data_IF_200062401453
#
_entry.id   IF_200062401453
#
_cell.length_a   1.000
_cell.length_b   1.000
_cell.length_c   1.000
_cell.angle_alpha   90.00
_cell.angle_beta   90.00
_cell.angle_gamma   90.00
#
_symmetry.space_group_name_H-M   'P 1'
#
loop_
_entity.id
_entity.type
_entity.pdbx_description
1 polymer ?
#
# COMPACT_ATOMS: atom_id res chain seq x y z
N UNK A 1 -11.99 28.63 -20.31
CA UNK A 1 -12.31 27.72 -18.92
C UNK A 1 -11.33 28.52 -17.94
N UNK A 2 -11.99 29.17 -16.65
CA UNK A 2 -11.05 29.40 -15.60
C UNK A 2 -11.01 28.31 -15.09
N UNK A 3 -10.55 27.77 -14.12
CA UNK A 3 -10.03 27.17 -13.42
C UNK A 3 -10.10 27.84 -11.23
N UNK A 4 -11.52 27.45 -10.67
CA UNK A 4 -11.80 28.13 -9.53
C UNK A 4 -10.73 27.08 -8.43
N UNK A 5 -10.18 27.97 -7.89
CA UNK A 5 -8.61 27.69 -6.72
C UNK A 5 -9.79 26.41 -5.90
N UNK A 6 -9.55 25.38 -5.35
CA UNK A 6 -9.89 24.25 -4.49
C UNK A 6 -10.07 25.28 -3.24
N UNK A 7 -11.08 25.69 -2.59
CA UNK A 7 -11.06 26.57 -1.18
C UNK A 7 -11.42 25.73 -0.46
N UNK A 8 -10.62 24.70 0.58
CA UNK A 8 -10.70 23.85 1.38
C UNK A 8 -11.34 25.07 2.61
N UNK A 9 -12.86 25.28 2.78
CA UNK A 9 -13.10 26.24 4.28
C UNK A 9 -13.20 24.99 5.51
N UNK A 10 -11.72 25.16 6.01
CA UNK A 10 -11.84 24.71 7.02
C UNK A 10 -12.31 25.54 8.20
N UNK A 11 -12.98 25.24 9.03
CA UNK A 11 -13.57 26.23 10.00
C UNK A 11 -12.24 25.85 11.68
N UNK A 12 -11.68 27.42 11.56
CA UNK A 12 -10.28 27.55 12.51
C UNK A 12 -10.91 27.20 13.78
N UNK A 13 -11.14 26.72 14.57
CA UNK A 13 -11.04 26.63 16.37
C UNK A 13 -9.89 27.36 16.90
N UNK A 14 -10.29 28.39 17.56
CA UNK A 14 -8.55 28.87 18.37
C UNK A 14 -8.18 27.65 18.99
N UNK A 15 -6.97 27.19 18.83
CA UNK A 15 -6.38 26.02 20.13
C UNK A 15 -5.39 27.16 20.35
N UNK A 16 -4.98 27.45 22.12
CA UNK A 16 -3.70 27.37 22.86
C UNK A 16 -2.68 26.12 22.69
N UNK A 17 -1.31 26.34 22.59
CA UNK A 17 -0.70 25.59 22.89
C UNK A 17 -0.26 24.80 24.05
N UNK A 18 -1.21 24.16 24.38
CA UNK A 18 -1.12 23.20 26.06
C UNK A 18 0.42 22.43 25.80
N UNK A 19 1.76 22.68 26.72
CA UNK A 19 2.72 21.95 26.94
C UNK A 19 2.67 20.50 26.91
N UNK A 20 2.40 19.58 25.86
CA UNK A 20 3.07 18.32 26.48
C UNK A 20 4.28 17.85 27.16
N UNK A 21 3.51 17.38 27.93
CA UNK A 21 4.84 16.59 28.83
C UNK A 21 5.59 15.50 28.57
N UNK A 22 7.16 15.54 28.53
CA UNK A 22 7.68 14.50 28.33
C UNK A 22 7.61 12.75 28.41
N UNK A 23 6.85 12.81 29.71
CA UNK A 23 6.46 11.30 29.71
C UNK A 23 5.81 10.80 29.00
N UNK A 24 4.89 10.63 27.97
CA UNK A 24 4.31 10.18 26.83
C UNK A 24 5.53 9.44 25.62
N UNK A 25 6.39 10.16 25.10
CA UNK A 25 7.46 9.62 24.57
C UNK A 25 8.32 8.66 25.20
N UNK A 26 8.94 8.27 25.97
CA UNK A 26 9.51 7.13 26.78
C UNK A 26 8.83 5.90 26.45
N UNK A 27 7.60 6.00 27.00
CA UNK A 27 6.54 4.81 26.99
C UNK A 27 6.70 4.51 25.56
N UNK A 28 6.41 4.81 24.51
CA UNK A 28 6.23 4.65 23.06
C UNK A 28 7.99 3.86 22.31
N UNK A 29 8.96 4.54 22.87
CA UNK A 29 10.20 4.20 22.36
C UNK A 29 10.50 2.41 23.24
N UNK A 30 10.25 1.82 24.44
CA UNK A 30 10.25 1.19 25.02
C UNK A 30 9.37 -0.06 24.87
N UNK A 31 7.85 0.23 24.11
CA UNK A 31 6.79 -0.68 23.68
C UNK A 31 7.88 -0.88 22.40
N UNK A 32 7.96 0.08 21.48
CA UNK A 32 9.00 -0.04 20.20
C UNK A 32 9.78 -0.90 20.27
N UNK A 33 11.07 -1.16 21.17
CA UNK A 33 11.89 -2.02 21.46
C UNK A 33 11.66 -3.27 22.05
N UNK A 34 10.81 -3.08 22.92
CA UNK A 34 10.15 -4.44 23.08
C UNK A 34 9.15 -5.31 22.27
N UNK A 35 8.77 -5.02 21.18
CA UNK A 35 8.37 -5.39 19.90
C UNK A 35 9.12 -5.44 18.89
N UNK A 36 10.34 -5.12 18.70
CA UNK A 36 11.28 -4.86 17.59
C UNK A 36 12.03 -6.56 18.25
N UNK A 37 12.33 -6.53 19.32
CA UNK A 37 13.30 -7.38 19.54
C UNK A 37 12.86 -8.95 19.39
N UNK A 38 10.98 -8.73 19.66
CA UNK A 38 9.97 -9.94 19.27
C UNK A 38 10.22 -10.52 17.85
N UNK A 39 9.79 -9.49 17.19
CA UNK A 39 9.91 -9.64 15.69
C UNK A 39 11.04 -9.78 15.09
N UNK A 40 12.34 -9.45 15.16
CA UNK A 40 13.99 -9.50 14.67
C UNK A 40 14.21 -10.62 13.95
N UNK A 41 13.68 -11.31 14.78
CA UNK A 41 14.26 -13.03 14.45
C UNK A 41 13.36 -13.68 13.17
N UNK A 42 12.46 -13.02 12.71
CA UNK A 42 11.89 -13.25 11.15
C UNK A 42 11.33 -12.21 10.85
N UNK A 43 12.04 -10.89 10.79
CA UNK A 43 11.91 -9.81 9.53
C UNK A 43 13.11 -9.94 8.73
N UNK A 44 13.27 -9.38 7.49
CA UNK A 44 14.22 -9.41 6.36
C UNK A 44 14.46 -7.83 6.68
N UNK A 45 16.02 -7.76 6.64
CA UNK A 45 16.86 -6.33 6.47
C UNK A 45 15.96 -4.85 6.03
N UNK A 46 15.63 -5.14 5.21
CA UNK A 46 14.42 -4.46 4.62
C UNK A 46 13.26 -4.14 5.36
N UNK A 47 12.37 -4.99 5.78
CA UNK A 47 11.05 -4.82 6.71
C UNK A 47 11.60 -3.82 8.28
N UNK A 48 12.98 -4.34 8.80
CA UNK A 48 13.72 -4.10 9.69
C UNK A 48 13.96 -2.10 9.41
N UNK A 49 14.47 -1.85 8.74
CA UNK A 49 14.72 -0.63 8.21
C UNK A 49 13.74 0.29 7.96
N UNK A 50 13.09 -0.38 7.11
CA UNK A 50 11.21 0.65 6.95
C UNK A 50 10.98 0.80 7.99
N UNK A 51 10.78 -0.26 9.40
CA UNK A 51 10.47 0.48 10.57
C UNK A 51 11.13 1.14 11.42
N UNK A 52 12.34 0.87 11.37
CA UNK A 52 13.10 1.84 12.02
C UNK A 52 13.38 2.84 11.63
N UNK A 53 13.49 3.70 10.33
CA UNK A 53 13.72 4.70 9.62
C UNK A 53 12.17 5.55 9.85
N UNK A 54 10.82 4.73 9.49
CA UNK A 54 9.37 5.65 10.25
C UNK A 54 9.30 5.58 11.36
N UNK A 55 10.14 5.09 12.34
CA UNK A 55 9.82 5.36 13.75
C UNK A 55 10.87 6.64 14.12
N UNK A 56 12.00 6.62 13.74
CA UNK A 56 13.16 7.54 14.10
C UNK A 56 12.43 8.64 13.18
N UNK A 57 12.04 9.21 11.99
CA UNK A 57 11.74 9.68 11.27
C UNK A 57 10.26 10.52 11.70
N UNK A 58 9.20 9.97 12.14
CA UNK A 58 8.13 10.29 13.28
C UNK A 58 8.53 11.15 14.35
N UNK A 59 10.14 11.00 14.83
CA UNK A 59 10.46 11.59 16.11
C UNK A 59 11.22 13.02 15.77
N UNK A 60 12.01 12.67 14.44
CA UNK A 60 12.76 13.86 13.79
C UNK A 60 12.09 14.57 13.08
N UNK A 61 11.11 14.97 12.19
CA UNK A 61 10.79 15.39 11.44
C UNK A 61 9.04 16.11 11.38
N UNK A 62 8.56 15.93 12.55
CA UNK A 62 7.81 16.85 12.66
C UNK A 62 7.92 18.26 12.24
N UNK A 63 8.68 18.74 12.74
CA UNK A 63 9.10 20.39 12.66
C UNK A 63 9.38 20.89 11.40
N UNK A 64 9.77 19.56 10.30
CA UNK A 64 10.04 20.17 8.81
C UNK A 64 9.12 19.83 7.69
N UNK A 65 8.01 18.70 8.01
CA UNK A 65 7.21 18.60 6.90
C UNK A 65 6.62 19.97 5.98
N UNK A 66 5.82 20.31 7.27
CA UNK A 66 4.50 21.45 7.01
C UNK A 66 5.37 22.08 5.86
N UNK A 67 6.36 22.80 6.03
CA UNK A 67 7.10 23.75 5.15
C UNK A 67 7.61 22.99 3.83
N UNK A 68 7.59 21.77 3.61
CA UNK A 68 7.84 20.66 2.39
C UNK A 68 6.51 20.72 1.60
N UNK A 69 5.47 20.65 1.96
CA UNK A 69 4.33 20.49 0.69
C UNK A 69 4.34 22.09 0.24
N UNK A 70 4.31 23.27 0.81
CA UNK A 70 4.16 24.36 -0.04
C UNK A 70 6.04 24.49 -0.72
N UNK A 71 6.83 24.11 -0.48
CA UNK A 71 7.69 24.27 -1.14
C UNK A 71 7.97 23.29 -2.58
N UNK A 72 7.23 22.08 -2.04
CA UNK A 72 7.26 21.55 -3.56
C UNK A 72 5.93 21.63 -4.65
N UNK A 73 4.92 22.34 -3.97
CA UNK A 73 3.71 23.34 -4.78
C UNK A 73 4.08 24.28 -5.53
N UNK A 74 5.28 25.01 -4.81
CA UNK A 74 6.02 25.96 -5.38
C UNK A 74 7.00 26.11 -6.48
N UNK A 75 7.72 24.90 -6.57
CA UNK A 75 8.26 24.59 -7.37
C UNK A 75 8.21 24.51 -8.92
N UNK A 76 8.49 25.62 -9.87
CA UNK A 76 8.23 25.54 -10.62
C UNK A 76 8.50 24.76 -11.73
N UNK A 77 7.38 23.61 -11.84
CA UNK A 77 7.21 22.50 -13.18
C UNK A 77 7.32 22.50 -14.14
N UNK A 78 7.59 21.80 -15.00
CA UNK A 78 7.62 21.68 -16.98
C UNK A 78 5.99 21.64 -16.98
N UNK A 79 5.40 22.35 -17.67
CA UNK A 79 3.80 22.28 -18.21
C UNK A 79 3.50 20.82 -18.06
N UNK A 80 4.40 19.88 -18.92
CA UNK A 80 4.01 18.73 -19.52
C UNK A 80 3.89 18.13 -18.05
N UNK A 81 4.89 18.08 -16.93
CA UNK A 81 4.73 17.37 -15.45
C UNK A 81 3.82 18.10 -15.06
N UNK A 82 3.65 19.20 -15.21
CA UNK A 82 1.94 19.35 -14.63
C UNK A 82 0.65 18.91 -14.90
N UNK A 83 0.65 18.80 -16.08
CA UNK A 83 -0.42 18.12 -16.41
C UNK A 83 -0.43 16.46 -15.96
N UNK A 84 0.82 15.74 -16.43
CA UNK A 84 0.63 14.76 -15.51
C UNK A 84 0.58 14.24 -14.62
N UNK A 85 0.63 15.41 -13.44
CA UNK A 85 0.39 14.91 -11.92
C UNK A 85 -1.13 15.19 -11.52
N UNK A 86 -1.54 16.14 -12.67
CA UNK A 86 -3.28 16.43 -12.47
C UNK A 86 -4.17 15.06 -13.06
N UNK A 87 -3.49 14.54 -14.01
CA UNK A 87 -4.23 13.41 -14.68
C UNK A 87 -3.90 12.28 -13.59
N UNK A 88 -2.97 12.08 -12.38
CA UNK A 88 -2.67 10.86 -11.91
C UNK A 88 -3.64 11.35 -10.70
N UNK A 89 -3.35 12.46 -10.18
CA UNK A 89 -4.26 13.54 -9.04
C UNK A 89 -5.77 13.17 -9.33
N UNK A 90 -6.57 13.18 -10.47
CA UNK A 90 -7.63 12.98 -10.80
C UNK A 90 -7.99 11.29 -10.94
N UNK A 91 -7.07 10.72 -10.82
CA UNK A 91 -7.23 9.32 -11.13
C UNK A 91 -6.98 8.63 -9.93
N UNK A 92 -6.69 8.85 -8.82
CA UNK A 92 -6.38 8.23 -7.46
C UNK A 92 -7.32 9.12 -6.37
N UNK A 93 -7.83 10.18 -6.55
CA UNK A 93 -9.02 11.23 -6.21
C UNK A 93 -10.20 11.35 -7.37
N UNK A 94 -11.12 10.57 -7.23
CA UNK A 94 -12.44 10.86 -8.43
C UNK A 94 -13.36 11.65 -7.66
N UNK A 95 -13.10 11.86 -6.26
CA UNK A 95 -14.25 12.93 -5.84
C UNK A 95 -14.23 14.37 -6.13
N UNK A 96 -15.28 14.40 -6.80
CA UNK A 96 -15.70 15.43 -7.48
C UNK A 96 -16.23 16.96 -6.61
N UNK A 97 -17.24 16.87 -5.42
CA UNK A 97 -17.74 17.40 -4.49
C UNK A 97 -16.95 17.47 -3.07
N UNK A 98 -17.10 18.78 -2.50
CA UNK A 98 -17.03 18.89 -1.00
C UNK A 98 -18.03 17.54 -0.49
N UNK A 99 -17.12 17.25 0.62
CA UNK A 99 -17.90 16.06 1.67
C UNK A 99 -17.79 16.67 2.63
N UNK A 100 -18.81 16.44 3.91
CA UNK A 100 -18.68 16.42 5.59
C UNK A 100 -17.74 14.90 5.74
N UNK A 101 -16.70 15.02 6.84
CA UNK A 101 -16.34 13.75 7.48
C UNK A 101 -17.47 12.82 7.91
N UNK A 102 -17.40 11.99 7.84
CA UNK A 102 -18.10 10.84 8.62
C UNK A 102 -18.04 10.80 9.84
N UNK A 103 -19.02 10.06 10.76
CA UNK A 103 -19.01 10.00 11.79
C UNK A 103 -17.59 9.24 12.47
N UNK A 104 -17.17 8.46 11.89
CA UNK A 104 -16.03 7.59 12.30
C UNK A 104 -15.07 8.12 11.79
N UNK A 105 -14.95 9.51 11.03
CA UNK A 105 -13.31 10.16 10.81
C UNK A 105 -13.36 10.35 11.82
N UNK A 106 -11.43 9.69 11.88
CA UNK A 106 -10.64 10.46 12.55
C UNK A 106 -9.59 11.75 12.49
N UNK A 107 -9.76 12.14 13.80
CA UNK A 107 -8.81 13.26 13.61
C UNK A 107 -7.43 13.14 13.39
N UNK A 108 -6.33 13.21 13.16
CA UNK A 108 -5.27 13.32 12.77
C UNK A 108 -4.65 13.06 14.31
N UNK A 109 -4.75 14.35 15.17
CA UNK A 109 -4.05 13.95 16.13
C UNK A 109 -4.28 12.95 17.23
N UNK A 110 -5.79 12.75 17.12
CA UNK A 110 -6.11 11.60 17.58
C UNK A 110 -5.55 10.29 17.26
N UNK A 111 -5.63 10.29 15.74
CA UNK A 111 -5.18 8.86 14.87
C UNK A 111 -3.37 8.63 15.33
N UNK A 112 -2.37 9.75 15.86
CA UNK A 112 -1.38 9.07 16.53
C UNK A 112 -1.46 8.76 17.18
N UNK A 113 -2.06 8.78 18.39
CA UNK A 113 -2.09 8.61 19.92
C UNK A 113 -2.91 7.17 19.63
N UNK A 114 -3.64 6.55 18.87
CA UNK A 114 -3.98 5.34 18.52
C UNK A 114 -2.67 4.44 18.52
N UNK A 115 -1.63 4.74 18.38
CA UNK A 115 -0.16 3.75 17.73
C UNK A 115 0.18 4.11 18.96
N UNK A 116 0.56 4.91 19.49
CA UNK A 116 1.43 5.07 20.95
C UNK A 116 0.56 4.26 22.31
N UNK A 117 -0.19 3.88 21.80
CA UNK A 117 -1.21 3.64 23.14
C UNK A 117 -1.79 1.73 22.82
N UNK A 118 -1.84 1.56 22.08
CA UNK A 118 -2.66 0.11 21.21
C UNK A 118 -1.28 -1.05 21.59
N UNK A 119 -2.11 -1.35 23.14
CA UNK A 119 -1.92 -2.60 23.17
C UNK A 119 -3.21 -3.46 22.86
N UNK A 120 -3.39 -3.99 22.08
CA UNK A 120 -4.43 -5.05 22.12
C UNK A 120 -5.36 -5.12 22.54
N UNK A 121 -6.33 -4.19 22.84
CA UNK A 121 -7.55 -4.01 23.37
C UNK A 121 -8.88 -3.70 22.44
N UNK A 122 -8.74 -3.18 21.54
CA UNK A 122 -9.63 -3.03 20.39
C UNK A 122 -9.66 -3.18 19.31
N UNK A 123 -10.39 -4.56 19.04
CA UNK A 123 -10.93 -5.41 17.86
C UNK A 123 -11.56 -4.78 16.55
N UNK A 124 -11.90 -3.89 16.93
CA UNK A 124 -12.89 -3.04 15.43
C UNK A 124 -11.67 -2.27 14.99
N UNK A 125 -10.73 -2.16 15.20
CA UNK A 125 -9.74 -0.99 14.51
C UNK A 125 -8.16 -1.02 14.60
N UNK A 126 -7.77 -2.83 14.15
CA UNK A 126 -6.58 -2.76 14.19
C UNK A 126 -5.65 -2.69 12.48
N UNK A 127 -5.49 -1.40 12.57
CA UNK A 127 -4.71 -1.03 11.78
C UNK A 127 -3.40 -1.75 11.98
N UNK A 128 -2.77 -2.53 10.50
CA UNK A 128 -1.49 -2.63 10.26
C UNK A 128 -0.54 -2.29 10.20
N UNK A 129 0.75 -2.27 11.18
CA UNK A 129 1.44 -1.15 11.37
C UNK A 129 2.31 -0.69 9.73
N UNK A 130 2.07 -1.54 9.15
CA UNK A 130 2.21 -0.77 7.42
C UNK A 130 1.56 0.18 6.66
N UNK A 131 0.27 -0.17 6.97
CA UNK A 131 -1.02 0.91 6.90
C UNK A 131 -0.49 2.33 7.60
N UNK A 132 -0.76 1.98 8.75
CA UNK A 132 -0.37 3.16 10.13
C UNK A 132 0.44 4.29 9.18
N UNK A 133 2.01 3.66 9.23
CA UNK A 133 3.17 4.79 8.76
C UNK A 133 3.07 5.08 7.59
N UNK A 134 2.15 4.37 6.86
CA UNK A 134 2.12 5.28 5.30
C UNK A 134 0.94 6.26 5.41
N UNK A 135 -0.12 5.96 6.36
CA UNK A 135 -0.48 7.22 6.43
C UNK A 135 0.23 8.68 7.18
N UNK A 136 0.53 7.88 8.16
CA UNK A 136 1.50 9.04 9.26
C UNK A 136 2.22 9.86 8.36
N UNK A 137 2.80 9.35 7.60
CA UNK A 137 3.78 10.17 6.22
C UNK A 137 3.10 10.86 5.25
N UNK A 138 2.08 10.36 4.61
CA UNK A 138 1.42 11.33 3.85
C UNK A 138 0.36 12.71 4.66
N UNK A 139 -0.01 12.42 5.76
CA UNK A 139 -1.15 13.01 6.53
C UNK A 139 -0.28 13.77 7.31
N UNK A 140 1.04 13.89 7.65
CA UNK A 140 2.18 14.93 8.16
C UNK A 140 2.11 16.06 7.26
N UNK A 141 1.81 15.71 5.99
CA UNK A 141 1.60 17.59 4.91
C UNK A 141 0.74 18.37 4.97
N UNK A 142 -0.41 17.26 5.59
CA UNK A 142 -1.94 18.46 6.00
C UNK A 142 -2.05 19.17 7.10
N UNK A 143 -0.83 18.59 8.58
CA UNK A 143 -1.18 18.93 9.77
C UNK A 143 -2.48 18.82 10.67
N UNK A 144 -2.33 18.70 12.17
CA UNK A 144 -3.04 18.07 12.68
C UNK A 144 -4.59 18.31 13.16
N UNK A 145 -5.22 19.40 12.52
CA UNK A 145 -6.27 19.65 13.04
C UNK A 145 -7.54 19.05 11.80
N UNK A 146 -7.23 17.77 10.43
CA UNK A 146 -7.72 17.63 9.79
C UNK A 146 -8.25 15.99 10.59
N UNK A 147 -9.70 15.77 9.56
CA UNK A 147 -10.55 14.70 10.02
C UNK A 147 -10.12 13.93 8.79
N UNK A 148 -10.07 12.54 8.52
CA UNK A 148 -10.63 11.60 7.70
C UNK A 148 -10.71 9.94 8.30
N UNK A 149 -11.28 10.16 6.95
CA UNK A 149 -12.06 8.44 6.64
C UNK A 149 -10.85 7.27 6.10
N UNK A 150 -10.73 6.32 6.56
CA UNK A 150 -9.65 5.47 5.92
C UNK A 150 -10.19 3.97 6.09
N UNK A 151 -9.97 3.00 5.25
CA UNK A 151 -10.56 1.97 5.01
C UNK A 151 -8.66 0.55 4.54
N UNK A 152 -8.69 0.52 5.38
CA UNK A 152 -6.83 -0.27 5.41
C UNK A 152 -7.21 -1.80 5.41
N UNK A 153 -6.20 -2.34 4.71
CA UNK A 153 -6.25 -3.85 4.03
C UNK A 153 -7.00 -3.99 2.13
N UNK A 154 -7.63 -5.12 2.56
CA UNK A 154 -7.84 -5.68 1.16
C UNK A 154 -9.51 -5.16 0.58
N UNK A 155 -9.69 -3.94 0.11
CA UNK A 155 -10.59 -3.39 0.31
C UNK A 155 -11.01 -3.93 -1.17
N UNK A 156 -12.57 -4.97 -1.18
CA UNK A 156 -13.18 -5.21 -2.40
C UNK A 156 -14.25 -4.92 -2.61
N UNK A 157 -14.57 -3.88 -1.84
CA UNK A 157 -16.09 -2.96 -2.30
C UNK A 157 -15.77 -1.33 -2.01
N UNK A 158 -16.47 -0.54 -2.69
CA UNK A 158 -16.56 0.99 -2.71
C UNK A 158 -17.03 1.15 -1.18
N UNK A 159 -15.91 2.40 -0.90
CA UNK A 159 -16.48 2.91 1.01
C UNK A 159 -17.90 3.39 1.03
N UNK A 160 -18.20 3.36 1.63
CA UNK A 160 -19.56 4.28 2.04
C UNK A 160 -19.76 5.98 1.89
N UNK A 161 -18.43 5.99 2.31
CA UNK A 161 -17.94 7.66 2.30
C UNK A 161 -16.71 8.04 1.77
N UNK A 162 -16.48 8.85 1.44
CA UNK A 162 -14.74 9.15 0.29
C UNK A 162 -14.08 9.11 1.59
N UNK A 163 -12.73 7.86 1.75
CA UNK A 163 -11.89 7.29 2.45
C UNK A 163 -10.75 7.06 1.49
N UNK A 164 -9.57 7.53 2.60
CA UNK A 164 -8.63 6.97 1.84
C UNK A 164 -8.61 4.99 1.96
N UNK A 165 -8.07 4.45 0.78
CA UNK A 165 -8.21 3.11 0.39
C UNK A 165 -6.41 2.47 -0.54
N UNK A 166 -6.00 1.81 0.45
CA UNK A 166 -4.81 0.94 -0.68
C UNK A 166 -5.64 0.33 -1.99
N UNK A 167 -6.59 0.24 -2.26
CA UNK A 167 -7.37 -0.89 -3.67
C UNK A 167 -8.61 -0.37 -3.49
N UNK A 168 -9.10 -0.15 -4.33
CA UNK A 168 -10.56 -0.09 -4.62
C UNK A 168 -10.95 -1.11 -6.22
N UNK A 169 -12.31 -1.32 -6.24
CA UNK A 169 -12.97 -1.99 -7.61
C UNK A 169 -12.70 -1.25 -8.79
N UNK A 170 -11.76 -1.64 -9.92
CA UNK A 170 -11.86 -0.70 -10.96
C UNK A 170 -13.24 -0.19 -11.68
N UNK A 171 -14.32 -1.17 -11.91
CA UNK A 171 -15.69 -0.45 -11.70
C UNK A 171 -16.76 -0.41 -10.83
N UNK A 172 -16.23 0.77 -10.25
CA UNK A 172 -17.32 1.06 -9.08
C UNK A 172 -18.03 2.45 -10.06
N UNK A 173 -19.48 2.19 -9.43
CA UNK A 173 -20.29 3.48 -9.74
C UNK A 173 -20.13 4.70 -8.18
N UNK A 174 -19.32 4.54 -7.22
CA UNK A 174 -19.40 5.63 -6.78
C UNK A 174 -17.80 5.81 -6.59
N UNK A 175 -17.47 7.04 -6.01
CA UNK A 175 -15.92 7.14 -6.48
C UNK A 175 -15.46 7.78 -5.49
N UNK A 176 -15.36 6.82 -3.59
CA UNK A 176 -15.27 7.11 -2.48
C UNK A 176 -13.98 6.98 -2.29
N UNK A 177 -13.53 5.71 -2.72
CA UNK A 177 -12.07 4.88 -2.50
C UNK A 177 -11.43 5.97 -3.39
N UNK A 178 -10.62 7.02 -2.27
CA UNK A 178 -9.02 7.44 -2.54
C UNK A 178 -7.95 6.70 -2.73
N UNK A 179 -7.32 6.50 -3.55
CA UNK A 179 -6.24 5.70 -3.57
C UNK A 179 -4.81 5.92 -3.22
N UNK A 180 -4.16 5.63 -2.12
CA UNK A 180 -3.18 6.20 -1.85
C UNK A 180 -1.88 5.06 -1.65
N UNK A 181 -1.34 5.47 -2.00
CA UNK A 181 0.13 4.22 -1.21
C UNK A 181 0.41 3.68 -0.47
N UNK A 182 -0.51 3.33 0.19
CA UNK A 182 -0.42 1.91 1.31
C UNK A 182 -0.18 0.85 1.65
N UNK A 183 0.52 0.18 2.52
CA UNK A 183 1.19 -1.02 2.27
C UNK A 183 2.13 -0.59 1.80
N UNK A 184 3.35 -0.26 1.17
CA UNK A 184 4.02 0.21 0.31
C UNK A 184 5.33 -0.86 0.13
N UNK A 185 5.57 -1.16 1.56
CA UNK A 185 6.85 -1.87 2.05
C UNK A 185 6.14 -3.48 0.97
N UNK A 186 5.26 -3.64 1.20
CA UNK A 186 4.65 -5.26 0.44
C UNK A 186 4.40 -5.12 -0.79
N UNK A 187 4.04 -3.89 -1.44
CA UNK A 187 3.58 -3.47 -2.66
C UNK A 187 4.12 -3.29 -3.81
N UNK A 188 5.02 -1.97 -2.90
CA UNK A 188 5.67 -1.08 -4.33
C UNK A 188 8.05 -1.42 -4.17
N UNK A 189 8.30 -3.03 -3.57
CA UNK A 189 8.94 -3.88 -3.45
C UNK A 189 9.35 -3.70 -5.14
N UNK A 190 10.67 -2.89 -5.59
CA UNK A 190 11.08 -3.25 -6.40
C UNK A 190 12.44 -4.61 -6.41
N UNK A 191 12.13 -5.61 -7.30
CA UNK A 191 13.91 -6.33 -7.85
C UNK A 191 14.59 -5.66 -8.33
N UNK A 192 15.86 -6.08 -8.69
CA UNK A 192 16.66 -5.38 -9.85
C UNK A 192 16.74 -6.98 -10.35
N UNK A 193 16.32 -6.85 -11.79
CA UNK A 193 16.52 -7.97 -12.56
C UNK A 193 17.72 -7.81 -13.60
N UNK A 194 18.95 -8.72 -13.13
CA UNK A 194 20.07 -8.53 -14.35
C UNK A 194 19.82 -9.49 -15.49
N UNK A 195 18.64 -10.10 -15.76
CA UNK A 195 18.97 -11.41 -16.49
C UNK A 195 18.10 -11.22 -17.46
N UNK A 196 18.69 -10.63 -18.84
CA UNK A 196 17.99 -10.36 -20.56
C UNK A 196 17.01 -11.42 -20.13
N UNK A 197 15.89 -11.22 -21.09
CA UNK A 197 14.62 -12.30 -21.32
C UNK A 197 14.91 -13.29 -21.96
N UNK A 198 16.23 -13.05 -22.94
CA UNK A 198 16.44 -14.55 -23.81
C UNK A 198 17.35 -15.60 -23.28
N UNK A 199 17.52 -14.90 -22.28
CA UNK A 199 18.82 -15.69 -21.13
C UNK A 199 17.98 -16.65 -19.49
N UNK A 200 16.55 -15.91 -20.05
CA UNK A 200 16.06 -17.07 -19.01
C UNK A 200 15.55 -18.04 -19.38
N UNK A 201 14.99 -19.13 -18.38
CA UNK A 201 14.48 -20.22 -18.61
C UNK A 201 12.94 -19.83 -19.82
N UNK A 202 12.67 -20.56 -20.52
CA UNK A 202 11.58 -20.40 -21.58
C UNK A 202 10.20 -20.78 -21.27
N UNK A 203 9.96 -20.70 -20.11
CA UNK A 203 8.45 -21.63 -19.26
C UNK A 203 8.11 -20.57 -18.62
N UNK A 204 6.84 -20.48 -18.03
CA UNK A 204 6.23 -19.85 -17.60
C UNK A 204 6.08 -20.40 -15.37
N UNK A 205 6.49 -19.43 -14.58
CA UNK A 205 6.29 -19.97 -13.00
C UNK A 205 5.44 -19.12 -12.49
N UNK A 206 4.67 -19.53 -11.36
CA UNK A 206 4.11 -19.03 -10.50
C UNK A 206 4.10 -19.84 -8.95
N UNK A 207 4.15 -18.83 -8.30
CA UNK A 207 4.40 -19.46 -6.81
C UNK A 207 3.66 -18.61 -5.68
N UNK A 208 2.62 -18.79 -4.92
CA UNK A 208 2.11 -18.27 -4.02
C UNK A 208 0.94 -19.19 -2.92
N UNK A 209 0.81 -18.93 -1.50
CA UNK A 209 -0.08 -19.55 -1.36
C UNK A 209 -1.65 -19.16 -1.66
N UNK A 210 -2.59 -20.28 -2.12
CA UNK A 210 -3.67 -20.35 -2.50
C UNK A 210 -4.67 -20.83 -1.91
N UNK A 211 -5.27 -19.20 -1.04
CA UNK A 211 -6.30 -19.10 -0.56
C UNK A 211 -7.37 -19.03 -1.24
N UNK A 212 -7.68 -18.14 -1.92
CA UNK A 212 -8.93 -18.24 -2.49
C UNK A 212 -8.84 -19.38 -3.65
N UNK A 213 -10.02 -19.26 -4.22
CA UNK A 213 -10.95 -20.22 -4.83
C UNK A 213 -9.90 -20.55 -6.16
N UNK A 214 -10.35 -18.82 -6.72
CA UNK A 214 -9.22 -18.84 -8.23
C UNK A 214 -8.05 -19.38 -8.28
N UNK A 215 -7.00 -19.06 -6.85
CA UNK A 215 -6.21 -19.64 -7.22
C UNK A 215 -5.71 -20.95 -7.04
N UNK A 216 -6.72 -21.73 -6.30
CA UNK A 216 -6.94 -23.33 -6.32
C UNK A 216 -7.25 -23.38 -7.66
N UNK A 217 -8.07 -23.29 -8.18
CA UNK A 217 -8.34 -23.71 -9.32
C UNK A 217 -7.61 -22.91 -10.75
N UNK A 218 -6.74 -22.48 -10.36
CA UNK A 218 -5.59 -21.81 -11.26
C UNK A 218 -4.83 -22.97 -11.64
N UNK A 219 -4.27 -23.46 -9.99
CA UNK A 219 -3.13 -23.97 -9.96
C UNK A 219 -3.80 -25.74 -10.50
N UNK A 220 -4.73 -26.13 -9.64
CA UNK A 220 -5.28 -27.37 -10.22
C UNK A 220 -5.38 -27.78 -12.22
N UNK A 221 -5.65 -26.51 -12.15
CA UNK A 221 -5.70 -26.86 -13.85
C UNK A 221 -4.53 -26.69 -14.77
N UNK A 222 -3.01 -25.67 -13.73
CA UNK A 222 -2.01 -25.16 -14.44
C UNK A 222 -0.73 -25.98 -14.35
N UNK A 223 -0.99 -26.93 -13.39
CA UNK A 223 0.61 -27.69 -12.40
C UNK A 223 1.48 -28.51 -13.28
N UNK A 224 0.16 -29.48 -14.11
CA UNK A 224 1.23 -30.05 -14.98
C UNK A 224 1.11 -29.86 -16.25
N UNK A 225 0.77 -28.52 -16.54
CA UNK A 225 0.80 -28.41 -18.51
C UNK A 225 2.74 -28.44 -18.94
N UNK A 226 2.68 -28.63 -19.74
CA UNK A 226 4.42 -28.55 -20.45
C UNK A 226 4.42 -26.92 -20.21
N UNK A 227 6.16 -26.71 -20.31
CA UNK A 227 6.44 -25.42 -19.83
C UNK A 227 6.17 -24.96 -18.88
N UNK A 228 5.69 -25.30 -17.83
CA UNK A 228 5.03 -24.17 -16.61
C UNK A 228 5.81 -25.18 -15.43
N UNK A 229 6.34 -24.19 -14.44
CA UNK A 229 6.65 -24.41 -13.23
C UNK A 229 5.68 -23.66 -11.62
N UNK A 230 4.24 -24.42 -11.71
CA UNK A 230 3.40 -23.70 -11.40
C UNK A 230 2.77 -24.37 -9.71
N UNK A 231 2.60 -23.65 -8.65
CA UNK A 231 2.39 -24.64 -7.40
C UNK A 231 2.07 -23.41 -6.62
N UNK A 232 1.12 -24.49 -5.32
CA UNK A 232 0.83 -23.69 -4.47
C UNK A 232 1.60 -23.92 -3.10
N UNK A 233 2.22 -22.94 -2.36
CA UNK A 233 3.44 -22.82 -1.98
C UNK A 233 2.23 -23.14 0.12
N UNK A 234 1.63 -23.83 0.02
CA UNK A 234 0.78 -23.25 1.45
C UNK A 234 1.51 -24.92 1.94
N UNK A 235 1.83 -24.89 3.24
CA UNK A 235 2.23 -26.05 4.07
C UNK A 235 1.20 -27.23 4.23
N UNK A 236 -0.37 -26.77 4.33
CA UNK A 236 -1.52 -27.82 4.20
C UNK A 236 -1.31 -28.63 2.68
N UNK A 237 -1.06 -28.07 1.90
CA UNK A 237 -1.10 -28.98 0.24
C UNK A 237 0.74 -29.77 0.14
N UNK A 238 1.43 -30.18 1.48
CA UNK A 238 2.59 -30.93 1.04
C UNK A 238 2.25 -31.99 0.81
N UNK A 239 2.92 -32.78 -0.27
CA UNK A 239 2.22 -34.25 -0.40
C UNK A 239 1.29 -34.20 -1.70
N UNK A 240 0.55 -33.56 -2.09
CA UNK A 240 0.02 -33.04 -3.20
C UNK A 240 0.60 -32.64 -4.54
N UNK A 241 0.44 -32.91 -5.47
CA UNK A 241 0.54 -32.91 -6.75
C UNK A 241 0.58 -31.38 -6.88
N UNK A 242 -0.15 -30.52 -6.77
CA UNK A 242 -0.01 -29.19 -6.67
C UNK A 242 0.61 -28.33 -5.99
N UNK A 243 1.56 -28.91 -4.47
CA UNK A 243 2.15 -28.62 -3.83
C UNK A 243 3.85 -27.94 -4.72
N UNK A 244 3.93 -27.12 -4.51
CA UNK A 244 5.98 -26.73 -4.82
C UNK A 244 6.64 -25.88 -3.70
N UNK A 245 7.75 -25.55 -3.44
CA UNK A 245 8.22 -25.05 -2.24
C UNK A 245 8.07 -23.60 -2.69
N UNK A 246 8.06 -23.32 -1.82
CA UNK A 246 8.32 -21.36 -2.07
C UNK A 246 9.88 -21.02 -2.61
N UNK A 247 9.58 -19.94 -4.05
CA UNK A 247 10.66 -19.54 -4.94
C UNK A 247 10.68 -17.90 -4.14
N UNK A 248 12.07 -17.59 -3.74
CA UNK A 248 12.62 -16.20 -3.97
C UNK A 248 12.11 -15.40 -4.92
N UNK A 249 11.71 -14.48 -5.32
CA UNK A 249 12.02 -13.34 -6.43
C UNK A 249 13.01 -13.29 -7.36
N UNK A 250 14.59 -13.64 -6.72
CA UNK A 250 15.48 -13.92 -7.31
C UNK A 250 15.38 -15.19 -8.16
N UNK A 251 14.77 -16.54 -7.64
CA UNK A 251 14.26 -17.36 -8.25
C UNK A 251 13.08 -17.39 -9.45
N UNK A 252 12.05 -16.85 -9.15
CA UNK A 252 11.18 -16.42 -10.12
C UNK A 252 11.58 -15.79 -11.48
N UNK A 253 12.32 -14.65 -11.48
CA UNK A 253 13.19 -14.09 -12.16
C UNK A 253 14.22 -14.86 -13.51
N UNK A 254 14.06 -15.81 -12.86
CA UNK A 254 14.86 -16.75 -13.86
C UNK A 254 14.27 -17.10 -14.96
N UNK A 255 13.07 -17.32 -15.12
CA UNK A 255 11.42 -17.56 -15.81
C UNK A 255 11.20 -16.23 -16.63
N UNK A 256 11.29 -16.46 -18.22
CA UNK A 256 10.67 -16.14 -19.18
C UNK A 256 9.35 -15.17 -18.97
N UNK A 257 8.38 -16.03 -18.08
CA UNK A 257 7.18 -15.88 -18.30
C UNK A 257 6.63 -15.71 -16.53
N UNK A 258 6.54 -15.11 -16.17
CA UNK A 258 5.26 -15.20 -14.50
C UNK A 258 4.35 -14.82 -14.41
N UNK A 259 3.72 -15.37 -13.76
CA UNK A 259 2.14 -15.18 -13.47
C UNK A 259 1.15 -14.63 -12.22
N UNK A 260 0.65 -13.65 -12.65
CA UNK A 260 -0.02 -12.83 -11.47
C UNK A 260 -1.25 -13.12 -11.21
N UNK A 261 -1.48 -13.58 -9.95
CA UNK A 261 -2.93 -13.84 -9.97
C UNK A 261 -3.53 -13.11 -8.58
N UNK A 262 -4.18 -12.70 -9.31
CA UNK A 262 -5.51 -11.42 -7.68
C UNK A 262 -4.95 -12.25 -6.71
N UNK A 263 -4.89 -11.52 -5.54
CA UNK A 263 -5.44 -12.33 -3.85
C UNK A 263 -6.81 -12.26 -3.32
N UNK A 264 -7.01 -11.29 -1.94
CA UNK A 264 -8.68 -10.83 -2.13
C UNK A 264 -8.92 -9.42 -3.24
N UNK A 265 -7.92 -8.59 -3.18
CA UNK A 265 -7.64 -7.84 -3.98
C UNK A 265 -6.89 -7.83 -5.04
N UNK A 266 -5.90 -6.72 -5.49
CA UNK A 266 -4.56 -7.17 -6.04
C UNK A 266 -3.66 -7.42 -5.79
N UNK A 267 -3.01 -8.48 -7.09
CA UNK A 267 -1.95 -9.28 -6.88
C UNK A 267 -0.42 -8.81 -6.36
N UNK A 268 0.36 -8.74 -4.96
CA UNK A 268 1.58 -8.10 -4.65
C UNK A 268 2.53 -8.05 -5.38
N UNK A 269 2.87 -9.41 -6.17
CA UNK A 269 4.09 -9.60 -7.18
C UNK A 269 4.04 -8.67 -8.24
N UNK A 270 3.05 -8.25 -8.80
CA UNK A 270 2.26 -7.20 -10.35
C UNK A 270 3.53 -6.37 -10.26
N UNK A 271 3.62 -5.67 -8.98
CA UNK A 271 4.39 -4.32 -9.34
C UNK A 271 6.07 -4.86 -9.60
N UNK A 272 6.60 -5.55 -8.63
CA UNK A 272 8.21 -6.59 -9.08
C UNK A 272 8.37 -6.89 -10.53
N UNK A 273 7.16 -7.83 -10.99
CA UNK A 273 6.91 -8.64 -12.23
C UNK A 273 7.28 -7.11 -14.02
N UNK A 274 6.25 -6.50 -13.74
CA UNK A 274 6.36 -5.65 -14.42
C UNK A 274 7.34 -4.67 -14.13
N UNK A 275 8.35 -4.26 -13.00
CA UNK A 275 9.66 -3.80 -13.30
C UNK A 275 11.06 -4.66 -13.49
N UNK A 276 10.61 -5.56 -14.19
CA UNK A 276 11.29 -6.74 -14.56
C UNK A 276 11.69 -7.23 -16.06
N UNK A 277 12.98 -7.53 -16.70
CA UNK A 277 12.76 -8.18 -18.14
C UNK A 277 12.04 -9.88 -18.41
N UNK A 278 10.91 -9.99 -17.45
CA UNK A 278 10.15 -11.43 -17.71
C UNK A 278 8.95 -10.87 -18.22
N UNK A 279 7.94 -11.44 -18.94
CA UNK A 279 6.59 -11.24 -19.68
C UNK A 279 5.88 -11.60 -18.27
N UNK A 280 4.82 -11.07 -18.00
CA UNK A 280 3.84 -10.78 -16.82
C UNK A 280 2.83 -11.81 -17.50
N UNK A 281 2.41 -12.55 -17.33
CA UNK A 281 0.79 -12.93 -16.94
C UNK A 281 0.19 -13.25 -16.17
N UNK A 282 -1.28 -12.11 -16.53
CA UNK A 282 -2.28 -11.82 -15.48
C UNK A 282 -3.76 -11.86 -16.70
N UNK A 283 -4.44 -11.94 -15.18
CA UNK A 283 -6.17 -11.90 -16.19
C UNK A 283 -6.29 -10.53 -16.07
N UNK A 284 -7.59 -10.11 -16.43
CA UNK A 284 -7.88 -8.57 -16.48
C UNK A 284 -8.36 -8.41 -15.17
N UNK A 285 -7.45 -7.42 -14.67
CA UNK A 285 -7.47 -6.67 -12.94
C UNK A 285 -8.94 -6.48 -12.75
N UNK A 286 -9.52 -6.53 -11.39
CA UNK A 286 -10.26 -6.44 -11.19
C UNK A 286 -10.36 -5.33 -10.11
N UNK A 287 -9.45 -4.99 -9.81
CA UNK A 287 -9.60 -3.97 -8.20
C UNK A 287 -7.90 -3.15 -8.82
N UNK A 288 -7.42 -2.45 -8.46
CA UNK A 288 -6.55 -0.89 -8.57
C UNK A 288 -6.18 -0.50 -6.85
N UNK A 289 -5.11 -0.02 -7.44
CA UNK A 289 -3.93 0.35 -6.22
C UNK A 289 -3.51 1.48 -6.68
N UNK A 290 -2.37 2.15 -6.19
CA UNK A 290 -1.35 3.11 -6.55
C UNK A 290 -0.46 2.73 -7.73
N UNK A 291 -1.06 1.52 -8.18
CA UNK A 291 0.10 1.33 -9.44
C UNK A 291 -0.77 1.34 -10.44
N UNK A 292 -2.09 1.90 -10.62
CA UNK A 292 -2.96 2.25 -11.87
C UNK A 292 -3.26 1.22 -12.11
N UNK A 293 -3.44 -0.16 -11.79
CA UNK A 293 -3.66 -1.59 -12.54
C UNK A 293 -5.21 -1.20 -13.17
N UNK A 294 -6.09 -0.56 -13.36
CA UNK A 294 -6.94 0.25 -14.11
C UNK A 294 -6.14 0.51 -15.96
N UNK A 295 -5.31 1.22 -15.93
CA UNK A 295 -4.58 1.57 -17.31
C UNK A 295 -3.51 0.82 -17.73
N UNK A 296 -3.66 -0.27 -16.96
CA UNK A 296 -2.82 -1.35 -17.84
C UNK A 296 -3.17 -2.60 -19.14
N UNK A 297 -4.32 -2.15 -19.27
CA UNK A 297 -5.50 -2.46 -19.99
C UNK A 297 -5.58 -2.04 -21.60
N UNK A 298 -5.63 -2.23 -22.23
CA UNK A 298 -5.96 -1.61 -23.73
C UNK A 298 -7.57 -0.97 -23.80
#
# INVERSE_FOLDING_TARGET
MVYAPLHLHVGASNFSPEKQRPEVYFCGIFWFMRHLTYRLSRVSARKFWYYFSNASSHFLARATKNGRAEAILKRKSDQRRMQDVFDRLSYYNSVSETFDPSKNAVEYSKFLLKSSTSTIVDKDCEIGSTYFYDLVDLMDYFGPGYSFDYDCGDVTAEPNHPAFVKSRPIKSSSHNGILLKLDAIRHFSLARDPIHFHDKKPMAVFRGPCHQEHRRAFVERCHDLPNVNIGDTRKSEIGKATYKSPMTIAEQLRYQFIVSVEGNDVATNLKWIMASNSLCFMRRPRYETWFMEGRLIP
#
